data_IF_484350564313
#
_entry.id   IF_484350564313
#
_cell.length_a   1.000
_cell.length_b   1.000
_cell.length_c   1.000
_cell.angle_alpha   90.00
_cell.angle_beta   90.00
_cell.angle_gamma   90.00
#
_symmetry.space_group_name_H-M   'P 1'
#
loop_
_entity.id
_entity.type
_entity.pdbx_description
1 polymer ?
#
# COMPACT_ATOMS: atom_id res chain seq x y z
N UNK A 1 -37.15 -7.91 67.43
CA UNK A 1 -37.21 -7.49 66.11
C UNK A 1 -36.25 -7.33 65.36
N UNK A 2 -35.94 -8.62 64.05
CA UNK A 2 -34.91 -8.63 63.55
C UNK A 2 -35.75 -7.94 62.23
N UNK A 3 -34.88 -6.94 61.58
CA UNK A 3 -35.18 -6.80 59.92
C UNK A 3 -34.56 -7.51 59.19
N UNK A 4 -35.04 -8.09 58.27
CA UNK A 4 -34.93 -8.41 57.03
C UNK A 4 -34.43 -8.15 56.08
N UNK A 5 -33.34 -8.07 55.42
CA UNK A 5 -32.26 -7.38 54.53
C UNK A 5 -33.44 -7.82 53.20
N UNK A 6 -33.97 -7.24 52.53
CA UNK A 6 -34.53 -7.44 51.03
C UNK A 6 -33.52 -8.35 50.17
N UNK A 7 -34.10 -9.28 49.86
CA UNK A 7 -33.47 -10.07 48.75
C UNK A 7 -33.08 -9.32 47.31
N UNK A 8 -32.18 -9.00 47.42
CA UNK A 8 -31.76 -8.40 45.92
C UNK A 8 -31.96 -9.10 44.79
N UNK A 9 -32.80 -9.45 43.93
CA UNK A 9 -33.20 -10.41 42.18
C UNK A 9 -31.84 -9.75 41.95
N UNK A 10 -31.53 -10.62 41.23
CA UNK A 10 -30.16 -11.14 40.26
C UNK A 10 -30.97 -10.26 39.29
N UNK A 11 -31.13 -9.45 38.40
CA UNK A 11 -31.80 -9.31 37.31
C UNK A 11 -30.56 -9.61 36.17
N UNK A 12 -30.53 -11.52 35.38
CA UNK A 12 -30.17 -11.58 34.71
C UNK A 12 -30.34 -10.53 33.70
N UNK A 13 -29.40 -9.96 33.43
CA UNK A 13 -29.06 -9.55 31.96
C UNK A 13 -29.07 -10.30 30.38
N UNK A 14 -30.22 -10.99 30.36
CA UNK A 14 -30.56 -11.50 29.02
C UNK A 14 -29.69 -10.63 28.00
N UNK A 15 -28.54 -10.78 27.57
CA UNK A 15 -27.54 -9.82 26.70
C UNK A 15 -28.18 -10.32 25.32
N UNK A 16 -28.84 -8.78 24.99
CA UNK A 16 -29.66 -8.27 24.04
C UNK A 16 -28.31 -7.87 23.58
N UNK A 17 -27.12 -8.40 22.42
CA UNK A 17 -26.20 -8.01 21.81
C UNK A 17 -24.73 -8.87 21.57
N UNK A 18 -24.88 -10.56 22.25
CA UNK A 18 -23.85 -10.85 21.90
C UNK A 18 -23.75 -11.45 20.16
N UNK A 19 -22.51 -11.41 19.73
CA UNK A 19 -21.93 -11.85 18.47
C UNK A 19 -22.45 -13.22 18.13
N UNK A 20 -23.34 -13.42 16.75
CA UNK A 20 -24.06 -14.01 16.92
C UNK A 20 -23.26 -14.43 14.76
N UNK A 21 -23.03 -15.70 14.74
CA UNK A 21 -22.67 -16.63 13.28
C UNK A 21 -23.75 -15.74 11.99
N UNK A 22 -23.15 -14.69 11.15
CA UNK A 22 -23.77 -14.30 10.70
C UNK A 22 -24.51 -12.92 10.69
N UNK A 23 -24.27 -12.92 12.05
CA UNK A 23 -24.79 -11.24 12.49
C UNK A 23 -23.69 -9.84 11.62
N UNK A 24 -24.74 -8.67 10.92
CA UNK A 24 -23.92 -7.87 10.70
C UNK A 24 -24.48 -7.50 9.23
N UNK A 25 -24.15 -6.46 8.79
CA UNK A 25 -24.50 -6.18 7.33
C UNK A 25 -23.80 -7.01 6.34
N UNK A 26 -24.44 -8.14 5.38
CA UNK A 26 -23.67 -7.98 4.71
C UNK A 26 -23.02 -7.83 3.63
N UNK A 27 -21.61 -7.92 3.06
CA UNK A 27 -21.28 -7.13 2.55
C UNK A 27 -21.05 -6.80 1.20
N UNK A 28 -21.56 -5.58 0.78
CA UNK A 28 -21.96 -5.68 -0.77
C UNK A 28 -20.80 -6.15 -1.44
N UNK A 29 -20.64 -6.69 -2.59
CA UNK A 29 -19.83 -6.58 -3.86
C UNK A 29 -18.88 -5.35 -3.95
N UNK A 30 -17.73 -5.39 -3.88
CA UNK A 30 -16.82 -4.39 -3.91
C UNK A 30 -17.09 -3.84 -2.34
N UNK A 31 -17.28 -4.24 -1.72
CA UNK A 31 -16.94 -3.66 -0.53
C UNK A 31 -15.49 -3.64 0.39
N UNK A 32 -14.30 -2.79 0.29
CA UNK A 32 -13.14 -2.20 0.27
C UNK A 32 -12.17 -3.54 1.31
N UNK A 33 -11.23 -3.56 1.17
CA UNK A 33 -10.09 -3.87 2.02
C UNK A 33 -10.22 -4.43 3.61
N UNK A 34 -10.59 -5.69 4.13
CA UNK A 34 -11.18 -6.01 5.33
C UNK A 34 -10.56 -5.32 6.66
N UNK A 35 -11.27 -5.08 7.20
CA UNK A 35 -10.68 -4.65 8.58
C UNK A 35 -9.91 -5.43 9.39
N UNK A 36 -9.16 -6.05 9.22
CA UNK A 36 -8.79 -7.26 10.11
C UNK A 36 -7.85 -7.12 10.76
N UNK A 37 -6.62 -7.23 11.88
CA UNK A 37 -5.62 -7.12 12.00
C UNK A 37 -4.86 -7.35 11.16
N UNK A 38 -3.26 -6.62 10.98
CA UNK A 38 -2.75 -7.20 9.92
C UNK A 38 -1.75 -8.46 10.50
N UNK A 39 -0.95 -9.40 9.92
CA UNK A 39 -0.03 -10.29 10.16
C UNK A 39 1.02 -9.03 10.82
N UNK A 40 1.77 -10.08 11.42
CA UNK A 40 2.94 -9.70 12.35
C UNK A 40 4.13 -9.35 11.10
N UNK A 41 4.42 -8.63 10.94
CA UNK A 41 5.63 -7.66 9.90
C UNK A 41 7.05 -7.85 10.97
N UNK A 42 8.17 -8.61 10.09
CA UNK A 42 9.59 -8.62 10.75
C UNK A 42 10.29 -7.17 9.45
N UNK A 43 11.06 -6.88 10.36
CA UNK A 43 11.85 -5.43 9.38
C UNK A 43 12.72 -6.32 8.49
N UNK A 44 13.25 -7.48 8.38
CA UNK A 44 13.58 -8.27 7.17
C UNK A 44 12.87 -8.30 6.12
N UNK A 45 11.25 -8.45 6.15
CA UNK A 45 10.91 -8.38 5.32
C UNK A 45 10.19 -7.39 4.30
N UNK A 46 10.63 -7.02 3.31
CA UNK A 46 9.91 -6.02 2.22
C UNK A 46 8.38 -6.23 1.99
N UNK A 47 8.02 -5.03 2.22
CA UNK A 47 6.15 -4.91 1.81
C UNK A 47 5.70 -4.75 0.15
N UNK A 48 5.21 -5.05 -0.43
CA UNK A 48 4.30 -4.79 -1.46
C UNK A 48 3.07 -3.99 -0.52
N UNK A 49 3.11 -3.08 -1.32
CA UNK A 49 1.67 -1.83 -1.05
C UNK A 49 1.31 -1.43 -1.65
N UNK A 50 -0.39 -1.47 -2.68
CA UNK A 50 -1.08 -1.03 -3.34
C UNK A 50 -2.03 -0.11 -2.66
N UNK A 51 -2.58 1.62 -2.93
CA UNK A 51 -2.91 2.29 -2.37
C UNK A 51 -3.86 2.73 -3.87
N UNK A 52 -5.42 2.41 -3.96
CA UNK A 52 -6.29 2.96 -5.00
C UNK A 52 -7.01 4.17 -4.51
N UNK A 53 -7.32 4.51 -5.22
CA UNK A 53 -7.73 6.06 -5.94
C UNK A 53 -9.44 6.07 -5.58
N UNK A 54 -10.09 6.98 -5.23
CA UNK A 54 -11.61 7.02 -5.25
C UNK A 54 -11.62 7.00 -6.71
N UNK A 55 -12.79 6.60 -7.43
CA UNK A 55 -13.29 6.65 -8.22
C UNK A 55 -13.86 8.19 -8.95
N UNK A 56 -13.44 8.76 -10.02
CA UNK A 56 -13.72 9.96 -10.56
C UNK A 56 -12.77 10.57 -10.47
N UNK A 57 -11.70 10.68 -9.89
CA UNK A 57 -10.49 11.46 -9.92
C UNK A 57 -9.38 11.39 -11.32
N UNK A 58 -9.30 12.43 -11.43
CA UNK A 58 -7.92 12.11 -12.57
C UNK A 58 -6.68 11.79 -12.39
N UNK A 59 -6.28 11.28 -13.90
CA UNK A 59 -4.86 10.31 -13.53
C UNK A 59 -3.68 11.04 -12.84
N UNK A 60 -3.33 10.03 -11.97
CA UNK A 60 -2.26 10.20 -11.56
C UNK A 60 -0.65 10.33 -12.23
N UNK A 61 -1.06 9.82 -13.52
CA UNK A 61 0.15 9.74 -14.71
C UNK A 61 0.05 10.83 -15.75
N UNK A 62 -1.01 11.99 -15.30
CA UNK A 62 -1.14 13.40 -15.89
C UNK A 62 0.22 14.09 -15.69
N UNK A 63 0.34 14.95 -16.27
CA UNK A 63 1.91 16.21 -16.24
C UNK A 63 1.15 16.89 -14.88
N UNK A 64 0.06 17.37 -14.78
CA UNK A 64 -0.02 18.06 -13.90
C UNK A 64 -0.11 17.34 -12.16
N UNK A 65 -0.40 16.10 -12.07
CA UNK A 65 -0.24 14.86 -11.42
C UNK A 65 0.65 14.32 -10.78
N UNK A 66 1.77 13.76 -11.95
CA UNK A 66 2.39 13.33 -11.38
C UNK A 66 3.71 13.44 -10.53
N UNK A 67 3.98 15.00 -10.91
CA UNK A 67 5.13 16.18 -10.34
C UNK A 67 4.52 16.10 -8.67
N UNK A 68 3.22 16.30 -8.40
CA UNK A 68 2.76 16.50 -7.25
C UNK A 68 2.90 14.98 -6.21
N UNK A 69 2.71 14.03 -7.33
CA UNK A 69 2.60 12.31 -6.23
C UNK A 69 4.56 12.44 -5.90
N UNK A 70 4.97 12.49 -7.50
CA UNK A 70 6.33 12.34 -7.03
C UNK A 70 7.66 13.38 -5.99
N UNK A 71 6.94 14.75 -5.80
CA UNK A 71 7.53 15.26 -4.48
C UNK A 71 6.35 15.07 -3.21
N UNK A 72 4.99 14.41 -3.31
CA UNK A 72 4.56 13.84 -1.91
C UNK A 72 5.90 12.19 -1.62
N UNK A 73 6.01 11.57 -2.82
CA UNK A 73 6.90 10.36 -2.13
C UNK A 73 8.26 10.73 -1.83
N UNK A 74 9.03 11.72 -2.76
CA UNK A 74 10.01 12.29 -2.26
C UNK A 74 10.08 12.61 -0.45
N UNK A 75 9.17 13.60 -0.28
CA UNK A 75 8.55 14.33 1.18
C UNK A 75 8.53 13.05 2.00
N UNK A 76 8.14 12.10 1.84
CA UNK A 76 7.67 10.62 2.56
C UNK A 76 8.22 9.43 2.89
N UNK A 77 9.78 9.73 1.96
CA UNK A 77 10.55 7.85 1.81
C UNK A 77 11.20 7.53 2.72
N UNK A 78 11.00 8.51 3.84
CA UNK A 78 11.81 8.08 5.48
C UNK A 78 11.11 8.97 6.52
N UNK A 79 9.90 8.83 6.14
CA UNK A 79 9.42 9.09 7.72
C UNK A 79 8.53 7.72 8.52
N UNK A 80 8.02 8.36 9.48
CA UNK A 80 7.01 7.42 10.50
C UNK A 80 7.46 6.14 10.17
N UNK A 81 8.44 6.06 10.29
CA UNK A 81 9.10 4.47 10.12
C UNK A 81 9.47 3.48 9.16
N UNK A 82 9.20 4.34 8.04
CA UNK A 82 9.49 3.25 6.56
C UNK A 82 10.18 4.08 5.70
N UNK A 83 10.73 3.10 4.65
CA UNK A 83 11.68 3.62 3.79
C UNK A 83 10.90 3.23 1.99
N UNK A 84 10.50 3.93 1.47
CA UNK A 84 9.89 3.92 0.16
C UNK A 84 11.04 3.70 -0.55
N UNK A 85 11.38 1.94 -1.05
CA UNK A 85 12.69 1.41 -1.92
C UNK A 85 12.02 1.84 -3.25
N UNK A 86 10.83 1.73 -3.69
CA UNK A 86 10.37 1.35 -4.91
C UNK A 86 8.69 1.98 -5.34
N UNK A 87 8.91 2.02 -6.33
CA UNK A 87 7.52 2.77 -6.74
C UNK A 87 6.98 2.85 -8.16
N UNK A 88 5.73 2.47 -8.27
CA UNK A 88 4.70 2.22 -9.71
C UNK A 88 4.01 3.39 -9.67
N UNK A 89 3.46 4.26 -10.32
CA UNK A 89 2.88 5.15 -10.51
C UNK A 89 1.77 4.58 -11.51
N UNK A 90 0.24 4.50 -11.72
CA UNK A 90 -0.89 3.77 -12.38
C UNK A 90 -1.86 5.07 -12.34
N UNK A 91 -2.78 5.06 -13.58
CA UNK A 91 -3.84 5.64 -13.78
C UNK A 91 -4.47 6.14 -12.16
N UNK A 92 -5.08 5.47 -11.53
CA UNK A 92 -5.86 5.79 -10.39
C UNK A 92 -5.38 5.12 -9.29
N UNK A 93 -4.19 4.14 -9.18
CA UNK A 93 -3.57 3.70 -8.07
C UNK A 93 -1.86 4.18 -8.14
N UNK A 94 -1.13 3.51 -6.87
CA UNK A 94 0.11 3.48 -7.09
C UNK A 94 0.63 2.08 -6.18
N UNK A 95 1.45 1.60 -6.72
CA UNK A 95 2.44 0.59 -6.51
C UNK A 95 3.54 0.20 -5.40
N UNK A 96 3.97 0.47 -4.18
CA UNK A 96 4.93 0.88 -3.27
C UNK A 96 5.68 -0.41 -2.94
N UNK A 97 7.13 -0.25 -3.09
CA UNK A 97 7.74 -1.57 -2.23
C UNK A 97 8.89 -0.44 -1.00
N UNK A 98 7.95 -1.12 0.33
CA UNK A 98 8.54 -0.35 1.39
C UNK A 98 9.31 -1.59 2.76
N UNK A 99 10.31 -0.93 3.22
CA UNK A 99 10.72 -1.57 4.54
C UNK A 99 10.52 -0.80 5.51
N UNK A 100 9.69 -1.85 6.79
CA UNK A 100 9.57 -1.27 7.75
C UNK A 100 9.73 -1.94 9.18
N UNK A 101 9.96 -1.23 10.28
CA UNK A 101 10.78 -2.26 10.97
C UNK A 101 9.59 -3.17 11.67
N UNK A 102 8.05 -2.95 11.88
CA UNK A 102 6.84 -3.66 12.19
C UNK A 102 5.37 -3.24 11.57
N UNK A 103 4.55 -3.81 12.02
CA UNK A 103 3.01 -3.66 11.47
C UNK A 103 3.00 -2.18 11.62
N UNK A 104 3.40 -1.68 12.69
CA UNK A 104 2.43 -0.35 13.18
C UNK A 104 3.59 1.31 12.10
N UNK A 105 4.75 0.78 12.43
CA UNK A 105 5.39 1.44 11.36
C UNK A 105 5.13 1.73 10.25
N UNK A 106 4.70 0.51 9.66
CA UNK A 106 4.30 0.22 8.08
C UNK A 106 3.08 0.92 8.18
N UNK A 107 1.91 0.95 8.81
CA UNK A 107 0.81 1.56 9.41
C UNK A 107 0.61 2.87 9.51
N UNK A 108 1.72 3.49 10.41
CA UNK A 108 1.79 4.95 10.38
C UNK A 108 2.43 5.55 9.01
N UNK A 109 3.06 4.82 8.77
CA UNK A 109 3.93 5.83 7.34
C UNK A 109 3.25 5.49 6.25
N UNK A 110 2.56 4.82 5.91
CA UNK A 110 1.59 4.61 4.67
C UNK A 110 0.17 5.17 5.22
N UNK A 111 0.13 5.71 6.09
CA UNK A 111 -1.53 6.61 6.56
C UNK A 111 -0.43 8.05 6.60
N UNK A 112 0.59 8.46 6.72
CA UNK A 112 0.98 9.87 6.44
C UNK A 112 1.38 10.26 5.41
N UNK A 113 1.69 9.20 4.60
CA UNK A 113 1.88 8.93 3.31
C UNK A 113 0.83 9.34 2.36
N UNK A 114 -0.50 8.98 3.00
CA UNK A 114 -1.64 8.89 2.38
C UNK A 114 -2.42 10.54 2.72
N UNK A 115 -2.04 11.06 3.40
CA UNK A 115 -2.70 12.26 4.10
C UNK A 115 -1.41 13.58 3.05
N UNK A 116 -0.47 13.05 3.37
CA UNK A 116 0.52 14.07 2.43
C UNK A 116 0.00 14.19 0.86
N UNK A 117 -0.32 12.94 0.08
CA UNK A 117 -1.04 12.77 -1.03
C UNK A 117 -2.25 13.24 -0.99
N UNK A 118 -3.08 13.03 -0.35
CA UNK A 118 -4.56 13.62 -0.46
C UNK A 118 -4.78 15.04 -0.13
N UNK A 119 -4.16 15.48 0.68
CA UNK A 119 -3.68 16.91 0.82
C UNK A 119 -3.13 17.88 -0.62
N UNK A 120 -2.23 17.41 -1.42
CA UNK A 120 -1.44 17.68 -2.47
C UNK A 120 -2.80 17.15 -3.43
N UNK A 121 -2.92 16.44 -3.94
CA UNK A 121 -3.89 16.22 -5.03
C UNK A 121 -5.32 16.99 -4.77
N UNK A 122 -6.02 16.71 -3.30
CA UNK A 122 -7.10 17.79 -3.52
C UNK A 122 -6.77 19.21 -3.63
N UNK A 123 -5.91 19.68 -3.58
CA UNK A 123 -5.73 21.21 -3.91
C UNK A 123 -5.20 21.34 -4.82
N UNK A 124 -4.77 20.05 -5.98
CA UNK A 124 -4.53 19.97 -7.43
C UNK A 124 -5.42 20.34 -8.33
N UNK A 125 -6.70 19.08 -7.90
CA UNK A 125 -7.81 19.01 -8.13
C UNK A 125 -8.93 20.41 -7.93
N UNK A 126 -9.09 21.35 -6.82
CA UNK A 126 -9.76 21.18 -6.31
C UNK A 126 -11.01 20.85 -5.96
N UNK A 127 -10.70 19.54 -4.80
CA UNK A 127 -11.53 18.58 -4.67
C UNK A 127 -11.54 18.32 -2.91
N UNK A 128 -12.43 17.85 -2.37
CA UNK A 128 -12.42 17.51 -0.97
C UNK A 128 -12.63 15.84 -0.22
N UNK A 129 -12.33 15.84 0.47
CA UNK A 129 -12.30 14.63 1.40
C UNK A 129 -11.58 13.27 0.83
N UNK A 130 -11.91 12.08 1.31
CA UNK A 130 -10.70 11.15 0.94
C UNK A 130 -10.40 11.06 -0.48
N UNK A 131 -9.45 10.77 -0.77
CA UNK A 131 -8.36 10.61 -1.98
C UNK A 131 -8.60 9.26 -2.28
N UNK A 132 -8.33 8.19 -1.07
CA UNK A 132 -8.10 7.02 -0.70
C UNK A 132 -9.04 6.36 -0.15
N UNK A 133 -10.20 6.08 -0.13
CA UNK A 133 -11.31 5.24 0.45
C UNK A 133 -11.05 4.22 1.30
N UNK A 134 -10.21 3.47 0.84
CA UNK A 134 -9.80 2.45 0.78
C UNK A 134 -8.65 2.42 2.24
N UNK A 135 -8.80 0.96 2.85
CA UNK A 135 -7.32 0.84 3.27
C UNK A 135 -6.56 0.49 2.35
N UNK A 136 -4.96 0.66 2.87
CA UNK A 136 -4.19 0.11 1.53
C UNK A 136 -4.15 -1.33 1.97
N UNK A 137 -3.84 -1.80 0.49
CA UNK A 137 -3.45 -3.42 0.41
C UNK A 137 -2.18 -3.67 0.92
N UNK A 138 -1.72 -4.35 1.45
CA UNK A 138 -0.31 -5.15 1.57
C UNK A 138 0.21 -6.85 2.22
N UNK A 139 1.12 -7.24 0.87
CA UNK A 139 1.31 -8.21 0.93
C UNK A 139 2.89 -8.24 1.25
N UNK A 140 3.65 -9.14 2.04
CA UNK A 140 4.57 -9.27 2.98
C UNK A 140 5.66 -9.85 1.96
N UNK A 141 6.65 -9.78 1.67
CA UNK A 141 7.35 -10.66 0.64
C UNK A 141 8.84 -11.11 1.70
N UNK A 142 8.42 -12.39 1.64
CA UNK A 142 8.95 -13.30 2.30
C UNK A 142 10.41 -14.33 1.91
N UNK A 143 10.41 -14.08 0.50
CA UNK A 143 11.25 -15.13 -0.42
C UNK A 143 12.02 -14.03 -1.30
N UNK A 144 12.86 -14.74 -2.13
CA UNK A 144 13.63 -13.93 -3.26
C UNK A 144 13.24 -14.13 -4.36
N UNK A 145 11.95 -14.97 -4.64
CA UNK A 145 11.17 -14.69 -5.68
C UNK A 145 9.70 -14.07 -5.66
N UNK A 146 9.77 -14.24 -4.00
CA UNK A 146 8.25 -12.56 -4.09
C UNK A 146 8.94 -11.78 -4.46
N UNK A 147 9.76 -11.07 -3.85
CA UNK A 147 10.28 -9.91 -3.72
C UNK A 147 10.82 -9.73 -5.67
N UNK A 148 11.31 -10.88 -6.39
CA UNK A 148 11.53 -10.45 -7.68
C UNK A 148 10.47 -10.53 -8.45
N UNK A 149 9.37 -11.26 -8.16
CA UNK A 149 7.94 -11.07 -8.61
C UNK A 149 7.46 -9.17 -8.37
N UNK A 150 7.09 -9.42 -7.18
CA UNK A 150 6.73 -7.58 -6.78
C UNK A 150 7.91 -6.56 -7.33
N UNK A 151 9.46 -6.54 -7.98
CA UNK A 151 10.35 -5.77 -8.24
C UNK A 151 9.64 -5.83 -9.80
N UNK A 152 9.52 -6.99 -10.30
CA UNK A 152 9.20 -7.42 -12.04
C UNK A 152 7.86 -6.80 -12.11
N UNK A 153 6.67 -6.53 -11.10
CA UNK A 153 5.58 -6.32 -11.64
C UNK A 153 5.22 -4.61 -11.02
N UNK A 154 6.32 -3.78 -10.48
CA UNK A 154 6.19 -2.57 -9.90
C UNK A 154 6.76 -1.80 -11.29
N UNK A 155 7.82 -2.18 -11.65
CA UNK A 155 8.99 -1.57 -12.64
C UNK A 155 7.93 -2.01 -14.15
N UNK A 156 6.98 -3.19 -14.34
CA UNK A 156 6.70 -3.60 -15.96
C UNK A 156 5.29 -3.24 -16.08
N UNK A 157 4.39 -2.87 -14.99
CA UNK A 157 2.92 -3.32 -14.68
C UNK A 157 2.53 -2.06 -15.83
N UNK A 158 3.32 -0.76 -16.45
CA UNK A 158 2.26 -0.08 -17.02
C UNK A 158 2.75 -0.46 -18.77
N UNK A 159 4.00 -1.05 -18.83
CA UNK A 159 4.03 -1.87 -20.44
C UNK A 159 2.55 -3.17 -20.34
N UNK A 160 2.28 -3.77 -19.34
CA UNK A 160 0.77 -4.68 -19.23
C UNK A 160 -0.13 -3.59 -19.15
N UNK A 161 -0.38 -2.91 -18.75
CA UNK A 161 -1.80 -2.06 -19.10
C UNK A 161 -1.61 -1.29 -20.82
N UNK A 162 -0.73 -0.98 -20.87
CA UNK A 162 -0.51 -0.16 -22.49
C UNK A 162 -0.65 -1.47 -23.28
N UNK A 163 -0.27 -3.02 -22.72
CA UNK A 163 -0.60 -4.11 -23.91
C UNK A 163 -2.12 -4.78 -23.69
N UNK A 164 -2.50 -4.50 -22.68
CA UNK A 164 -4.05 -4.61 -22.29
C UNK A 164 -4.96 -3.36 -23.27
N UNK A 165 -4.67 -2.89 -23.52
CA UNK A 165 -5.06 -1.25 -23.88
C UNK A 165 -4.68 -1.20 -25.58
N UNK A 166 -4.18 -2.55 -25.93
CA UNK A 166 -4.06 -3.03 -27.85
C UNK A 166 -2.63 -1.95 -28.12
N UNK A 167 -1.67 -1.33 -27.11
CA UNK A 167 -0.71 -0.62 -27.08
C UNK A 167 0.93 -1.89 -27.98
N UNK A 168 1.75 -1.63 -28.04
CA UNK A 168 2.70 -2.58 -28.35
C UNK A 168 3.96 -1.85 -27.89
N UNK A 169 4.55 -2.53 -26.55
CA UNK A 169 5.53 -1.99 -25.85
C UNK A 169 7.19 -2.73 -26.51
N UNK A 170 7.87 -1.66 -26.69
CA UNK A 170 9.17 -2.64 -26.94
C UNK A 170 9.47 -2.91 -25.51
N UNK A 171 10.34 -4.20 -25.54
CA UNK A 171 11.20 -4.54 -24.87
C UNK A 171 12.29 -3.69 -24.10
N UNK A 172 12.29 -4.26 -23.07
CA UNK A 172 13.01 -2.54 -22.11
C UNK A 172 12.55 -1.48 -22.32
N UNK A 173 11.42 -1.04 -22.51
CA UNK A 173 10.92 0.19 -22.17
C UNK A 173 10.77 0.10 -20.62
N UNK A 174 11.27 1.51 -20.63
CA UNK A 174 11.25 1.99 -18.54
C UNK A 174 10.35 3.10 -18.81
N UNK A 175 9.15 2.71 -17.90
CA UNK A 175 8.19 3.95 -17.16
C UNK A 175 9.03 4.76 -16.39
N UNK A 176 8.84 5.57 -17.26
CA UNK A 176 9.47 7.19 -16.40
C UNK A 176 8.26 7.26 -15.30
N UNK A 177 7.26 7.04 -15.17
CA UNK A 177 6.31 7.62 -13.67
C UNK A 177 7.06 6.56 -12.73
N UNK A 178 7.78 5.65 -12.34
CA UNK A 178 8.09 4.37 -11.31
C UNK A 178 9.89 4.58 -11.39
N UNK A 179 9.74 3.76 -10.21
CA UNK A 179 11.22 3.61 -9.61
C UNK A 179 12.18 3.02 -10.66
N UNK A 180 11.95 1.91 -12.07
CA UNK A 180 12.71 1.69 -12.86
C UNK A 180 13.95 2.23 -13.12
N UNK A 181 14.29 3.09 -13.32
CA UNK A 181 15.57 3.59 -13.26
C UNK A 181 16.52 3.22 -12.18
N UNK A 182 15.92 3.01 -10.94
CA UNK A 182 16.91 2.71 -10.11
C UNK A 182 16.78 1.14 -9.41
N UNK A 183 16.47 0.79 -10.39
CA UNK A 183 16.19 -1.07 -9.75
C UNK A 183 17.89 -1.83 -9.65
N UNK A 184 18.59 -1.46 -10.56
CA UNK A 184 19.91 -2.07 -10.57
C UNK A 184 20.76 -0.99 -10.18
N UNK A 185 20.79 0.44 -10.07
CA UNK A 185 21.58 1.40 -9.22
C UNK A 185 21.51 2.26 -7.92
N UNK A 186 21.60 2.68 -6.97
CA UNK A 186 21.40 3.50 -6.22
C UNK A 186 20.92 4.22 -6.40
N UNK A 187 19.96 5.22 -5.87
CA UNK A 187 18.87 6.07 -5.92
C UNK A 187 19.68 7.52 -5.38
N UNK A 188 19.84 8.47 -6.60
CA UNK A 188 20.24 9.53 -5.80
C UNK A 188 19.62 10.22 -4.85
N UNK A 189 20.27 11.13 -3.83
CA UNK A 189 19.40 12.05 -3.01
C UNK A 189 18.17 13.07 -3.30
N UNK A 190 18.54 13.20 -4.75
CA UNK A 190 17.06 13.70 -5.26
C UNK A 190 16.04 12.87 -5.54
N UNK A 191 16.27 11.63 -5.35
CA UNK A 191 14.65 10.39 -5.96
C UNK A 191 14.28 10.37 -5.25
N UNK A 192 12.64 10.21 -5.41
CA UNK A 192 11.72 9.67 -4.41
C UNK A 192 11.55 8.90 -3.53
N UNK A 193 12.65 7.91 -3.55
CA UNK A 193 13.25 6.61 -3.34
C UNK A 193 14.66 6.66 -2.56
N UNK A 194 14.42 5.35 -1.67
CA UNK A 194 15.77 5.62 -1.39
C UNK A 194 16.30 4.14 -1.12
N UNK A 195 17.81 4.03 -0.73
CA UNK A 195 17.92 2.71 -1.24
C UNK A 195 17.89 1.74 -0.29
N UNK A 196 17.29 0.23 -0.53
CA UNK A 196 17.13 -1.08 0.13
C UNK A 196 18.11 -1.07 1.40
N UNK A 197 17.94 -1.33 1.91
CA UNK A 197 18.06 -2.00 3.47
C UNK A 197 18.64 -3.71 3.61
N UNK A 198 16.69 -4.37 3.56
CA UNK A 198 16.90 -5.67 3.44
C UNK A 198 17.56 -6.30 2.69
N UNK A 199 18.55 -7.35 3.38
CA UNK A 199 19.03 -8.41 2.25
C UNK A 199 17.87 -8.82 0.89
N UNK A 200 16.75 -8.99 1.57
CA UNK A 200 15.48 -9.44 0.31
C UNK A 200 15.44 -8.38 -1.36
N UNK A 201 16.01 -7.07 -1.00
CA UNK A 201 15.85 -6.12 -2.09
C UNK A 201 17.04 -5.83 -1.70
N UNK A 202 18.35 -6.00 -1.63
CA UNK A 202 19.69 -5.68 -2.26
C UNK A 202 20.09 -6.58 -2.88
N UNK A 203 19.99 -7.98 -2.23
CA UNK A 203 21.00 -9.35 -2.73
C UNK A 203 19.70 -10.11 -2.81
N UNK A 204 18.73 -10.69 -2.56
CA UNK A 204 17.74 -12.11 -2.44
C UNK A 204 17.15 -12.07 -3.24
N UNK A 205 17.03 -11.21 -4.03
CA UNK A 205 15.80 -11.47 -5.30
C UNK A 205 16.65 -11.42 -6.61
N UNK A 206 18.00 -11.19 -6.69
CA UNK A 206 18.69 -11.58 -7.80
C UNK A 206 19.30 -12.77 -7.70
N UNK A 207 18.88 -13.29 -6.97
CA UNK A 207 19.17 -15.24 -6.44
C UNK A 207 18.14 -16.19 -7.23
N UNK A 208 16.92 -15.16 -7.05
CA UNK A 208 16.08 -15.97 -7.45
C UNK A 208 16.07 -16.78 -8.79
N UNK A 209 15.01 -17.71 -9.70
CA UNK A 209 15.49 -18.47 -10.44
C UNK A 209 14.13 -17.36 -11.00
N UNK A 210 14.10 -17.13 -12.18
CA UNK A 210 12.89 -16.59 -13.22
C UNK A 210 11.66 -17.70 -13.54
N UNK A 211 10.81 -17.32 -12.97
CA UNK A 211 10.09 -17.33 -13.28
C UNK A 211 9.92 -18.30 -14.87
N UNK A 212 9.78 -19.51 -15.15
CA UNK A 212 9.06 -19.98 -16.40
C UNK A 212 8.06 -19.54 -16.94
N UNK A 213 7.19 -18.65 -16.67
CA UNK A 213 5.93 -17.86 -17.32
C UNK A 213 5.82 -16.44 -17.42
N UNK A 214 7.13 -16.20 -18.60
CA UNK A 214 6.77 -14.83 -18.91
C UNK A 214 6.94 -14.86 -20.32
#
# INVERSE_FOLDING_TARGET
MKRRRPLQLELRSQGRGGSRAGAGRKKARGSGVPHLRRPALAARHPVHVTMKLRAGLPSLRGDRSFPVVRGALKAGRRRLGIRLVHYSVQSNHLHLVVEAADASALGQGIKGLAVRLARRLNALFGTKGAVFPDRFHAHVLRSPSEVRNALGYVVHNFAHHLALDGYVVPRGTRDLLSSAAWLTAPPPETAPVVAAESWLLREGWKRARPNARS
#
